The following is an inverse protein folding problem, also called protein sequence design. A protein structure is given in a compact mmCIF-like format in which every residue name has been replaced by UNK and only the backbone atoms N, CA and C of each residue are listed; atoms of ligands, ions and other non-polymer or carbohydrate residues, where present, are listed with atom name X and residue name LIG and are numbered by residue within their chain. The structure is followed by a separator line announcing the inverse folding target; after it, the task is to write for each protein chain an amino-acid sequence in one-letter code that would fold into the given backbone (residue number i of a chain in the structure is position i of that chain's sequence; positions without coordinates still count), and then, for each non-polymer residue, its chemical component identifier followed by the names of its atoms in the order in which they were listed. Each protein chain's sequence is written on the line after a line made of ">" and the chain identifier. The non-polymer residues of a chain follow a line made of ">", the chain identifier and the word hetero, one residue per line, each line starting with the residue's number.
data_IF_700083603851
#
_entry.id   IF_700083603851
#
_cell.length_a   1.000
_cell.length_b   1.000
_cell.length_c   1.000
_cell.angle_alpha   90.00
_cell.angle_beta   90.00
_cell.angle_gamma   90.00
#
_symmetry.space_group_name_H-M   'P 1'
#
loop_
_entity.id
_entity.type
_entity.pdbx_description
1 polymer ?
#
# COMPACT_ATOMS: atom_id res chain seq x y z
N UNK A 1 7.26 -7.66 8.94
CA UNK A 1 6.85 -6.43 8.51
C UNK A 1 7.72 -4.89 8.67
N UNK A 2 8.57 -4.74 7.32
CA UNK A 2 9.02 -3.41 7.36
C UNK A 2 8.17 -2.32 7.14
N UNK A 3 8.06 -1.31 8.05
CA UNK A 3 7.56 -0.21 7.35
C UNK A 3 8.36 1.10 7.46
N UNK A 4 8.52 1.54 6.01
CA UNK A 4 9.00 2.99 5.52
C UNK A 4 8.14 4.23 5.27
N UNK A 5 8.46 4.86 5.81
CA UNK A 5 7.22 6.63 6.11
C UNK A 5 8.65 7.28 4.95
N UNK A 6 7.48 8.22 4.01
CA UNK A 6 8.32 9.09 3.05
C UNK A 6 7.96 9.93 3.49
N UNK A 7 8.21 11.37 3.51
CA UNK A 7 7.19 12.53 3.08
C UNK A 7 7.94 13.64 2.13
N UNK A 8 7.33 14.30 1.72
CA UNK A 8 7.94 15.23 0.69
C UNK A 8 7.05 16.57 0.94
N UNK A 9 7.63 17.45 1.00
CA UNK A 9 6.93 18.89 1.56
C UNK A 9 5.75 18.73 2.81
N UNK A 10 6.23 17.79 3.49
CA UNK A 10 5.26 17.60 4.93
C UNK A 10 6.59 17.22 6.06
N UNK A 11 6.27 18.09 6.81
CA UNK A 11 7.09 17.44 8.47
C UNK A 11 6.93 16.18 8.76
N UNK A 12 7.61 15.59 8.80
CA UNK A 12 7.47 14.12 9.43
C UNK A 12 7.55 14.48 11.35
N UNK A 13 6.44 14.88 11.57
CA UNK A 13 6.76 14.98 13.19
C UNK A 13 6.48 13.42 14.10
N UNK A 14 7.00 13.67 15.03
CA UNK A 14 7.02 11.75 16.05
C UNK A 14 5.24 11.48 15.99
N UNK A 15 4.24 12.48 16.19
CA UNK A 15 2.78 12.29 16.38
C UNK A 15 2.82 11.65 14.84
N UNK A 16 2.88 12.06 14.06
CA UNK A 16 2.41 11.85 12.81
C UNK A 16 3.13 10.70 12.41
N UNK A 17 4.20 10.23 12.90
CA UNK A 17 4.84 8.70 12.86
C UNK A 17 4.61 7.70 13.53
N UNK A 18 4.22 8.10 14.66
CA UNK A 18 3.44 7.12 15.86
C UNK A 18 2.13 6.30 14.99
N UNK A 19 1.29 7.76 14.65
CA UNK A 19 -0.42 8.00 14.39
C UNK A 19 -0.29 6.63 12.76
N UNK A 20 0.25 7.45 11.83
CA UNK A 20 0.78 5.84 10.47
C UNK A 20 1.30 4.79 10.91
N UNK A 21 1.95 4.56 12.44
CA UNK A 21 2.65 3.30 12.49
C UNK A 21 1.34 2.80 13.18
N UNK A 22 0.59 3.10 14.30
CA UNK A 22 -0.55 2.69 14.47
C UNK A 22 -1.63 2.31 13.55
N UNK A 23 -2.22 2.97 12.60
CA UNK A 23 -2.65 2.59 11.71
C UNK A 23 -2.71 1.88 10.84
N UNK A 24 -1.34 1.52 10.63
CA UNK A 24 -0.63 0.83 9.56
C UNK A 24 -0.96 -0.88 10.61
N UNK A 25 -0.17 -0.71 11.59
CA UNK A 25 0.01 -1.63 12.58
C UNK A 25 -1.83 -2.75 12.42
N UNK A 26 -2.65 -1.72 12.77
CA UNK A 26 -3.92 -2.16 12.59
C UNK A 26 -4.49 -2.49 11.60
N UNK A 27 -4.71 -2.14 10.38
CA UNK A 27 -5.26 -2.16 9.25
C UNK A 27 -4.15 -3.35 8.60
N UNK A 28 -2.76 -3.95 8.80
CA UNK A 28 -2.04 -4.85 8.37
C UNK A 28 -2.14 -6.65 9.39
N UNK A 29 -2.78 -6.43 10.18
CA UNK A 29 -2.88 -7.33 11.29
C UNK A 29 -3.14 -8.58 11.36
N UNK A 30 -4.72 -8.79 10.04
CA UNK A 30 -4.95 -10.04 8.94
C UNK A 30 -3.61 -10.74 7.86
N UNK A 31 -2.79 -9.56 7.71
CA UNK A 31 -1.66 -10.41 6.65
C UNK A 31 -0.56 -10.12 7.44
N UNK A 32 -0.18 -10.36 8.62
CA UNK A 32 0.86 -10.32 8.75
C UNK A 32 2.29 -11.57 8.57
N UNK A 33 1.56 -12.62 7.67
CA UNK A 33 2.70 -13.60 7.09
C UNK A 33 2.96 -13.68 5.86
N UNK A 34 1.74 -12.46 5.41
CA UNK A 34 1.95 -12.19 4.06
C UNK A 34 2.69 -11.04 3.00
N UNK A 35 2.46 -10.10 4.62
CA UNK A 35 3.32 -8.50 3.70
C UNK A 35 4.62 -8.36 4.30
N UNK A 36 5.44 -8.36 3.36
CA UNK A 36 7.02 -8.21 3.47
C UNK A 36 7.02 -6.51 3.92
N UNK A 37 6.72 -6.11 3.26
CA UNK A 37 6.85 -4.30 3.44
C UNK A 37 5.74 -3.75 3.03
N UNK A 38 6.21 -2.25 4.09
CA UNK A 38 4.89 -1.32 3.47
C UNK A 38 5.75 0.03 3.41
N UNK A 39 5.15 0.95 2.36
CA UNK A 39 5.66 1.76 2.26
C UNK A 39 4.65 2.98 2.10
N UNK A 40 4.97 3.79 2.98
CA UNK A 40 3.71 5.44 2.91
C UNK A 40 4.45 6.41 2.94
N UNK A 41 3.99 7.40 1.70
CA UNK A 41 4.39 8.01 1.30
C UNK A 41 3.36 9.32 1.28
N UNK A 42 3.58 10.35 1.95
CA UNK A 42 2.96 11.90 2.61
C UNK A 42 3.40 12.92 1.83
N UNK A 43 2.21 13.26 0.92
CA UNK A 43 2.57 14.83 0.29
C UNK A 43 1.63 15.44 -0.10
N UNK A 44 1.99 16.47 -0.21
CA UNK A 44 0.91 17.98 -0.55
C UNK A 44 0.85 17.52 -1.95
N UNK A 45 -0.15 17.59 -2.83
CA UNK A 45 -0.58 17.71 -4.13
C UNK A 45 -0.27 18.86 -4.46
N UNK A 46 -0.94 19.86 -3.53
CA UNK A 46 -0.70 21.48 -4.37
C UNK A 46 0.83 22.00 -3.73
N UNK A 47 1.56 22.15 -4.25
CA UNK A 47 3.02 23.29 -4.23
C UNK A 47 2.28 24.53 -3.66
N UNK A 48 3.16 25.30 -3.96
CA UNK A 48 2.89 26.49 -3.32
C UNK A 48 1.93 27.50 -3.59
N UNK A 49 0.77 26.67 -4.91
CA UNK A 49 0.00 27.80 -5.22
C UNK A 49 -1.44 27.22 -4.33
N UNK A 50 -1.01 27.36 -3.08
CA UNK A 50 -1.95 26.97 -2.12
C UNK A 50 -3.58 26.49 -2.12
N UNK A 51 -3.27 24.96 -2.13
CA UNK A 51 -4.31 24.49 -2.51
C UNK A 51 -4.31 23.47 -0.92
N UNK A 52 -5.01 22.91 -0.18
CA UNK A 52 -5.20 22.13 0.70
C UNK A 52 -5.11 20.71 0.89
N UNK A 53 -5.20 19.98 -0.53
CA UNK A 53 -5.37 18.58 -0.80
C UNK A 53 -3.58 18.22 -0.35
N UNK A 54 -3.86 17.21 0.94
CA UNK A 54 -2.75 16.43 1.58
C UNK A 54 -2.99 15.18 0.87
N UNK A 55 -1.76 14.32 -0.13
CA UNK A 55 -1.96 12.48 -0.49
C UNK A 55 -1.44 11.83 0.99
N UNK A 56 -2.01 10.69 0.94
CA UNK A 56 -1.12 9.45 1.80
C UNK A 56 -1.59 8.45 0.09
N UNK A 57 -0.65 8.09 -0.06
CA UNK A 57 0.01 6.46 -1.00
C UNK A 57 0.89 5.23 0.01
N UNK A 58 -0.17 4.27 -0.12
CA UNK A 58 0.29 3.00 0.90
C UNK A 58 0.67 2.05 -0.89
N UNK A 59 1.54 1.78 -0.56
CA UNK A 59 2.19 0.50 -1.05
C UNK A 59 2.96 -0.78 -0.27
N UNK A 60 1.89 -1.88 -0.28
CA UNK A 60 2.06 -2.80 0.27
C UNK A 60 2.22 -4.19 -0.39
N UNK A 61 3.98 -4.65 -0.15
CA UNK A 61 4.62 -5.98 -0.74
C UNK A 61 4.05 -6.90 -0.12
N UNK A 62 3.87 -8.04 -1.04
CA UNK A 62 3.34 -9.52 -0.50
C UNK A 62 4.28 -10.34 -1.12
N UNK A 63 4.12 -11.78 0.15
CA UNK A 63 5.15 -12.52 -0.73
C UNK A 63 4.05 -13.27 -1.61
N UNK A 64 5.37 -13.70 -2.73
CA UNK A 64 4.44 -14.35 -3.96
C UNK A 64 3.20 -13.78 -4.55
N UNK A 65 3.02 -12.54 -4.62
CA UNK A 65 1.59 -11.45 -4.78
C UNK A 65 2.26 -10.34 -5.54
N UNK A 66 1.51 -9.88 -6.64
CA UNK A 66 1.62 -8.21 -7.07
C UNK A 66 1.26 -7.36 -5.70
N UNK A 67 2.25 -6.16 -5.99
CA UNK A 67 2.07 -5.07 -4.43
C UNK A 67 0.75 -4.73 -4.65
N UNK A 68 -0.28 -3.80 -3.73
CA UNK A 68 -1.38 -3.43 -3.91
C UNK A 68 -1.00 -2.03 -3.43
N UNK A 69 -1.26 -1.59 -4.23
CA UNK A 69 -0.87 0.68 -4.06
C UNK A 69 -2.46 1.24 -3.45
N UNK A 70 -2.72 2.10 -3.05
CA UNK A 70 -4.03 2.51 -2.59
C UNK A 70 -3.59 4.07 -2.46
N UNK A 71 -4.29 4.90 -3.19
CA UNK A 71 -4.18 6.60 -2.91
C UNK A 71 -5.16 7.43 -2.07
N UNK A 72 -5.08 8.16 -1.36
CA UNK A 72 -6.31 9.16 -0.90
C UNK A 72 -5.92 10.12 -0.85
N UNK A 73 -6.64 11.32 -1.19
CA UNK A 73 -6.59 12.46 -1.09
C UNK A 73 -7.63 13.24 -0.74
N UNK A 74 -6.81 14.04 0.64
CA UNK A 74 -8.25 14.93 1.50
C UNK A 74 -7.32 16.37 1.82
N UNK A 75 -8.32 17.31 2.29
CA UNK A 75 -7.45 18.60 2.75
C UNK A 75 -6.98 18.37 4.13
N UNK A 76 -6.91 17.33 4.84
CA UNK A 76 -6.43 17.03 6.10
C UNK A 76 -5.63 15.55 6.13
N UNK A 77 -4.38 15.70 6.47
CA UNK A 77 -3.43 14.51 5.96
C UNK A 77 -3.46 13.55 6.83
N UNK A 78 -4.23 13.32 8.16
CA UNK A 78 -4.92 12.33 9.17
C UNK A 78 -5.95 11.66 8.85
N UNK A 79 -6.92 12.45 8.22
CA UNK A 79 -8.27 12.25 7.42
C UNK A 79 -7.63 11.32 6.25
N UNK A 80 -6.57 11.29 5.17
CA UNK A 80 -5.79 10.98 4.31
C UNK A 80 -5.63 9.48 4.35
N UNK A 81 -4.25 9.62 5.81
CA UNK A 81 -3.75 8.35 6.41
C UNK A 81 -5.07 7.41 6.63
N UNK A 82 -5.98 7.85 7.44
CA UNK A 82 -6.90 6.78 8.11
C UNK A 82 -8.03 6.47 6.79
N UNK A 83 -8.10 6.64 5.74
CA UNK A 83 -8.64 6.88 4.61
C UNK A 83 -8.06 5.20 3.22
N UNK A 84 -6.72 6.28 3.57
CA UNK A 84 -5.77 5.13 2.51
C UNK A 84 -5.40 4.02 3.27
N UNK A 85 -5.28 3.92 4.88
CA UNK A 85 -5.04 3.01 5.62
C UNK A 85 -6.88 2.00 5.69
N UNK A 86 -7.53 2.10 5.88
CA UNK A 86 -8.89 1.54 5.84
C UNK A 86 -9.13 0.75 4.20
N UNK A 87 -8.37 1.50 3.31
CA UNK A 87 -8.75 1.24 2.30
C UNK A 87 -7.54 -0.07 1.56
N UNK A 88 -6.76 0.22 2.26
CA UNK A 88 -5.37 -1.02 1.34
C UNK A 88 -6.02 -1.93 2.76
N UNK A 89 -6.94 -1.83 4.10
CA UNK A 89 -6.88 -3.54 4.78
C UNK A 89 -7.56 -4.12 4.14
N UNK A 90 -8.92 -3.17 3.72
CA UNK A 90 -10.34 -4.25 2.77
C UNK A 90 -9.16 -4.55 1.62
N UNK A 91 -8.52 -3.95 0.94
CA UNK A 91 -7.89 -4.73 -0.35
C UNK A 91 -7.43 -5.44 0.22
N UNK A 92 -6.44 -5.95 1.26
CA UNK A 92 -5.64 -6.99 1.86
C UNK A 92 -6.22 -8.18 2.16
N UNK A 93 -7.48 -7.99 2.52
CA UNK A 93 -8.89 -8.99 3.72
C UNK A 93 -9.32 -9.39 1.67
N UNK A 94 -9.73 -8.82 1.24
CA UNK A 94 -10.28 -9.33 -0.11
C UNK A 94 -9.19 -9.96 -1.06
N UNK A 95 -7.92 -9.74 -1.07
CA UNK A 95 -7.08 -10.44 -1.44
C UNK A 95 -6.93 -12.02 -1.17
N UNK A 96 -6.49 -12.08 0.85
CA UNK A 96 -6.46 -12.82 1.59
C UNK A 96 -7.66 -14.10 0.79
N UNK A 97 -8.83 -13.18 1.13
CA UNK A 97 -10.58 -14.42 1.07
C UNK A 97 -10.20 -14.99 -0.27
N UNK A 98 -10.00 -14.23 -1.89
CA UNK A 98 -9.60 -14.83 -2.89
C UNK A 98 -8.31 -15.83 -2.81
N UNK A 99 -7.25 -15.96 -2.24
CA UNK A 99 -6.22 -16.75 -2.06
C UNK A 99 -7.03 -18.38 -1.27
N UNK A 100 -7.98 -18.24 -0.18
CA UNK A 100 -8.36 -19.37 0.25
C UNK A 100 -9.08 -19.97 -0.55
N UNK A 101 -9.92 -19.28 -1.45
CA UNK A 101 -10.61 -19.72 -2.72
C UNK A 101 -10.54 -20.19 -3.56
N UNK A 102 -9.37 -19.94 -3.84
CA UNK A 102 -8.52 -20.66 -4.94
C UNK A 102 -7.25 -20.61 -4.56
N UNK A 103 -6.50 -21.61 -4.03
CA UNK A 103 -5.31 -22.03 -3.83
C UNK A 103 -4.51 -22.39 -5.11
N UNK A 104 -3.93 -21.07 -5.32
CA UNK A 104 -3.02 -21.48 -6.79
C UNK A 104 -2.89 -22.75 -7.19
N UNK A 105 -3.85 -22.96 -8.06
CA UNK A 105 -2.59 -24.63 -8.67
C UNK A 105 -2.07 -23.96 -9.88
N UNK A 106 -0.69 -24.07 -9.07
CA UNK A 106 0.49 -23.49 -9.73
C UNK A 106 0.31 -23.80 -11.34
N UNK A 107 0.14 -23.33 -12.14
CA UNK A 107 0.39 -23.10 -13.56
C UNK A 107 2.04 -22.79 -13.62
N UNK A 108 2.61 -24.13 -13.78
CA UNK A 108 4.08 -24.15 -14.84
C UNK A 108 3.16 -23.98 -16.14
N UNK A 109 4.42 -22.84 -16.35
CA UNK A 109 4.46 -22.83 -17.95
C UNK A 109 4.53 -21.24 -18.62
N UNK A 110 5.45 -20.24 -19.12
CA UNK A 110 5.19 -19.59 -20.22
C UNK A 110 6.78 -19.39 -20.25
N UNK A 111 7.03 -20.45 -20.67
CA UNK A 111 8.61 -20.16 -22.25
C UNK A 111 8.27 -19.22 -23.06
N UNK A 112 8.44 -18.21 -23.53
CA UNK A 112 8.18 -17.70 -24.88
C UNK A 112 8.37 -18.47 -26.03
N UNK A 113 7.82 -18.96 -26.93
CA UNK A 113 7.96 -19.26 -28.08
C UNK A 113 8.85 -18.37 -28.88
N UNK A 114 10.20 -19.26 -29.51
CA UNK A 114 11.08 -18.92 -30.26
C UNK A 114 10.40 -19.35 -31.88
N UNK A 115 10.06 -18.16 -32.41
CA UNK A 115 9.40 -18.19 -33.73
C UNK A 115 10.94 -18.60 -34.56
N UNK A 116 11.45 -19.36 -34.90
CA UNK A 116 12.41 -20.01 -36.12
C UNK A 116 11.92 -20.97 -36.95
N UNK A 117 11.10 -20.55 -38.59
CA UNK A 117 12.07 -21.06 -39.40
C UNK A 117 10.95 -20.54 -40.97
N UNK A 118 11.24 -20.72 -42.04
CA UNK A 118 12.64 -21.18 -42.23
C UNK A 118 13.40 -20.33 -43.14
#
# INVERSE_FOLDING_TARGET
>A
MNLKIQTQDILLTDGLRQHVAMRVAYAMNHGRDVVTRIVVRLFDVNGPRGGEDKCCAIEVRLKGAPALIVEDIQTDLYVAIDRATERVGHTLDRHLARRRDFPMISATRQQPFTDETP
#
